data_IF_190083486047
#
_entry.id   IF_190083486047
#
_cell.length_a   1.000
_cell.length_b   1.000
_cell.length_c   1.000
_cell.angle_alpha   90.00
_cell.angle_beta   90.00
_cell.angle_gamma   90.00
#
_symmetry.space_group_name_H-M   'P 1'
#
loop_
_entity.id
_entity.type
_entity.pdbx_description
1 polymer ?
#
# COMPACT_ATOMS: atom_id res chain seq x y z
N UNK A 1 -2.74 -13.00 -8.07
CA UNK A 1 -2.53 -12.09 -7.48
C UNK A 1 -3.30 -11.95 -5.97
N UNK A 2 -2.57 -11.85 -4.94
CA UNK A 2 -2.60 -12.20 -3.36
C UNK A 2 -3.27 -11.37 -2.68
N UNK A 3 -3.90 -10.25 -2.80
CA UNK A 3 -4.63 -9.00 -2.79
C UNK A 3 -5.66 -9.82 -1.41
N UNK A 4 -5.79 -9.35 -0.30
CA UNK A 4 -6.76 -9.81 0.23
C UNK A 4 -8.28 -9.32 0.64
N UNK A 5 -8.97 -9.96 -0.23
CA UNK A 5 -10.42 -10.07 -0.43
C UNK A 5 -11.00 -8.60 1.11
N UNK A 6 -11.12 -9.15 1.77
CA UNK A 6 -11.21 -7.72 3.26
C UNK A 6 -10.51 -6.79 3.00
N UNK A 7 -9.58 -6.62 2.75
CA UNK A 7 -8.87 -5.42 2.05
C UNK A 7 -9.31 -4.72 1.31
N UNK A 8 -9.28 -5.08 -0.01
CA UNK A 8 -10.03 -4.45 -1.06
C UNK A 8 -11.02 -3.78 -0.68
N UNK A 9 -12.39 -5.03 -0.42
CA UNK A 9 -13.46 -4.10 -0.10
C UNK A 9 -13.34 -3.21 0.68
N UNK A 10 -12.60 -3.12 2.05
CA UNK A 10 -12.74 -2.19 3.07
C UNK A 10 -12.00 -0.60 2.23
N UNK A 11 -11.39 -1.24 1.17
CA UNK A 11 -10.64 0.42 0.31
C UNK A 11 -11.84 0.71 -0.72
N UNK A 12 -12.74 -0.35 -1.46
CA UNK A 12 -13.21 0.40 -1.68
C UNK A 12 -15.35 1.59 -1.23
N UNK A 13 -14.97 0.95 0.13
CA UNK A 13 -15.82 1.25 1.07
C UNK A 13 -15.33 2.69 1.68
N UNK A 14 -14.02 2.81 1.70
CA UNK A 14 -13.19 4.16 2.01
C UNK A 14 -13.49 5.03 1.33
N UNK A 15 -13.42 4.56 -0.32
CA UNK A 15 -13.16 4.95 -1.08
C UNK A 15 -14.38 6.30 -1.46
N UNK A 16 -15.30 6.07 -1.15
CA UNK A 16 -16.67 6.76 -1.40
C UNK A 16 -16.85 7.47 0.12
N UNK A 17 -15.98 7.93 1.25
CA UNK A 17 -16.44 8.76 2.17
C UNK A 17 -14.65 9.38 2.37
N UNK A 18 -14.43 10.67 2.51
CA UNK A 18 -13.65 11.19 2.51
C UNK A 18 -13.05 11.23 3.77
N UNK A 19 -12.45 9.96 4.17
CA UNK A 19 -12.27 10.16 5.26
C UNK A 19 -10.81 10.17 5.94
N UNK A 20 -9.64 10.50 4.76
CA UNK A 20 -8.24 10.08 5.00
C UNK A 20 -7.65 9.10 5.35
N UNK A 21 -7.97 7.83 4.53
CA UNK A 21 -7.46 6.74 4.34
C UNK A 21 -6.41 6.56 3.18
N UNK A 22 -5.29 5.69 3.77
CA UNK A 22 -4.45 5.19 2.99
C UNK A 22 -4.02 4.00 2.61
N UNK A 23 -3.58 3.46 1.14
CA UNK A 23 -3.90 1.98 1.10
C UNK A 23 -2.53 1.44 0.54
N UNK A 24 -1.53 1.04 1.48
CA UNK A 24 -0.39 0.54 1.26
C UNK A 24 -0.56 -1.32 0.15
N UNK A 25 0.17 -0.94 -0.44
CA UNK A 25 0.67 -1.77 -1.60
C UNK A 25 1.77 -1.88 -1.49
N UNK A 26 2.14 -3.39 -1.46
CA UNK A 26 3.69 -4.17 -1.86
C UNK A 26 3.71 -4.24 -3.47
N UNK A 27 4.74 -3.64 -3.95
CA UNK A 27 4.88 -4.04 -5.48
C UNK A 27 6.04 -4.67 -5.81
N UNK A 28 6.74 -4.51 -5.13
CA UNK A 28 8.36 -5.60 -5.07
C UNK A 28 8.49 -6.56 -3.47
N UNK A 29 9.49 -7.45 -4.10
CA UNK A 29 9.92 -8.00 -2.72
C UNK A 29 11.17 -8.52 -3.49
N UNK A 30 12.37 -8.61 -2.40
CA UNK A 30 13.86 -9.83 -2.45
C UNK A 30 13.94 -10.04 -0.94
N UNK A 31 14.33 -11.57 -1.09
CA UNK A 31 14.74 -12.40 -0.16
C UNK A 31 13.68 -12.67 0.61
N UNK A 32 13.67 -13.08 1.74
CA UNK A 32 12.21 -13.45 2.85
C UNK A 32 11.85 -12.38 3.71
N UNK A 33 10.36 -12.45 3.22
CA UNK A 33 9.70 -11.13 3.34
C UNK A 33 8.29 -12.23 3.78
N UNK A 34 7.72 -11.03 4.64
CA UNK A 34 6.42 -11.29 5.36
C UNK A 34 5.16 -11.75 4.80
N UNK A 35 5.19 -10.59 3.21
CA UNK A 35 4.40 -10.54 2.08
C UNK A 35 4.60 -11.12 1.46
N UNK A 36 4.10 -11.01 -0.05
CA UNK A 36 4.38 -10.83 -1.42
C UNK A 36 4.10 -9.60 -2.19
N UNK A 37 4.41 -9.27 -3.03
CA UNK A 37 3.85 -8.72 -3.81
C UNK A 37 2.41 -8.69 -4.33
N UNK A 38 1.89 -7.43 -4.09
CA UNK A 38 0.34 -7.64 -4.21
C UNK A 38 0.01 -7.90 -2.68
N UNK A 39 0.30 -7.52 -2.00
CA UNK A 39 -0.01 -7.82 -0.48
C UNK A 39 -0.46 -6.23 -0.49
N UNK A 40 -1.68 -5.74 0.43
CA UNK A 40 -2.51 -4.73 0.68
C UNK A 40 -2.49 -4.42 2.22
N UNK A 41 -2.40 -3.44 2.56
CA UNK A 41 -2.88 -2.74 4.35
C UNK A 41 -3.94 -1.58 4.01
N UNK A 42 -4.76 -1.54 4.43
CA UNK A 42 -5.63 -0.04 4.41
C UNK A 42 -5.09 0.57 5.94
N UNK A 43 -5.19 1.63 5.64
CA UNK A 43 -4.42 2.62 7.23
C UNK A 43 -5.98 3.51 7.11
N UNK A 44 -6.73 3.70 8.06
CA UNK A 44 -7.63 4.68 8.56
C UNK A 44 -7.19 6.08 9.29
N UNK A 45 -8.13 6.22 9.77
CA UNK A 45 -8.15 8.12 10.39
C UNK A 45 -7.47 7.05 12.00
N UNK A 46 -6.74 7.70 12.55
CA UNK A 46 -6.18 6.79 13.93
C UNK A 46 -5.66 6.12 13.69
N UNK A 47 -6.16 5.10 14.43
CA UNK A 47 -5.06 3.12 14.59
C UNK A 47 -5.70 2.55 13.78
N UNK A 48 -6.93 2.65 12.97
CA UNK A 48 -7.77 1.98 12.03
C UNK A 48 -6.63 1.12 11.31
N UNK A 49 -7.00 -0.41 11.02
CA UNK A 49 -6.05 -0.60 9.65
C UNK A 49 -6.40 -2.65 9.80
N UNK A 50 -6.46 -2.59 8.46
CA UNK A 50 -6.85 -3.94 7.87
C UNK A 50 -5.89 -4.36 7.00
N UNK A 51 -5.51 -5.64 7.68
CA UNK A 51 -4.28 -6.03 6.96
C UNK A 51 -3.17 -5.64 7.42
N UNK A 52 -2.41 -6.73 7.32
CA UNK A 52 -0.69 -6.47 8.01
C UNK A 52 0.55 -6.59 7.09
N UNK A 53 1.37 -6.26 6.82
CA UNK A 53 2.40 -6.09 5.78
C UNK A 53 3.83 -6.75 6.24
N UNK A 54 3.84 -6.71 7.38
CA UNK A 54 4.89 -7.18 8.45
C UNK A 54 4.72 -8.07 9.42
N UNK A 55 5.16 -8.79 10.44
CA UNK A 55 4.81 -9.36 11.81
C UNK A 55 4.74 -8.38 12.55
N UNK A 56 4.62 -7.14 12.66
CA UNK A 56 4.10 -6.22 13.48
C UNK A 56 5.23 -4.93 13.65
N UNK A 57 6.64 -5.45 13.18
CA UNK A 57 7.39 -4.62 13.92
C UNK A 57 7.81 -3.00 12.70
N UNK A 58 7.37 -3.10 11.58
CA UNK A 58 7.24 -2.35 10.60
C UNK A 58 6.18 -1.54 10.16
N UNK A 59 4.67 -1.91 11.16
CA UNK A 59 3.88 -1.50 10.94
C UNK A 59 3.88 0.18 12.06
N UNK A 60 3.96 0.53 12.32
CA UNK A 60 4.17 1.60 13.33
C UNK A 60 4.99 2.77 12.16
N UNK A 61 5.56 2.44 11.79
CA UNK A 61 6.41 3.40 11.02
C UNK A 61 5.82 3.68 9.36
N UNK A 62 5.00 2.57 8.59
CA UNK A 62 4.39 2.44 7.37
C UNK A 62 2.75 3.31 7.91
N UNK A 63 1.97 3.22 9.29
CA UNK A 63 1.36 3.72 9.63
C UNK A 63 1.05 5.40 9.67
N UNK A 64 2.57 5.23 10.04
CA UNK A 64 2.84 7.05 10.44
C UNK A 64 2.86 7.54 8.66
N UNK A 65 3.79 7.26 8.14
CA UNK A 65 3.71 7.36 6.70
C UNK A 65 2.15 7.46 5.76
N UNK A 66 1.40 6.29 6.10
CA UNK A 66 0.11 6.39 5.53
C UNK A 66 -0.41 7.57 6.17
N UNK A 67 -0.65 7.72 7.14
CA UNK A 67 -1.32 9.32 7.80
C UNK A 67 -0.62 10.69 6.67
N UNK A 68 0.76 10.62 6.57
CA UNK A 68 1.16 11.85 6.06
C UNK A 68 1.02 11.80 4.25
N UNK A 69 0.66 10.58 3.79
CA UNK A 69 -0.06 10.30 2.64
C UNK A 69 -1.59 10.80 2.80
N UNK A 70 -2.34 10.20 3.36
CA UNK A 70 -3.85 10.43 3.76
C UNK A 70 -4.10 11.99 3.73
N UNK A 71 -3.34 12.94 5.07
CA UNK A 71 -2.78 14.57 4.98
C UNK A 71 -2.46 15.21 4.26
N UNK A 72 -1.55 14.47 3.08
CA UNK A 72 -0.83 15.85 1.59
C UNK A 72 -2.01 15.47 0.39
N UNK A 73 -2.43 13.70 0.46
CA UNK A 73 -2.92 13.62 -0.88
C UNK A 73 -1.93 13.29 -1.74
N UNK A 74 -0.89 13.20 -1.57
CA UNK A 74 0.32 12.82 -2.51
C UNK A 74 1.50 11.29 -1.99
N UNK A 75 1.08 10.61 -3.57
CA UNK A 75 2.02 9.43 -3.30
C UNK A 75 3.29 9.17 -2.22
N UNK A 76 3.22 7.77 -1.74
CA UNK A 76 4.81 7.75 -1.47
C UNK A 76 5.34 6.75 -1.97
N UNK A 77 6.33 6.26 -2.22
CA UNK A 77 7.05 5.61 -2.47
C UNK A 77 7.95 4.80 -1.07
N UNK A 78 7.92 3.61 -0.56
CA UNK A 78 8.38 3.48 0.56
C UNK A 78 9.78 1.98 0.26
N UNK A 79 10.38 1.97 1.05
CA UNK A 79 11.47 0.85 0.11
C UNK A 79 11.66 0.53 1.95
N UNK A 80 12.03 -0.61 2.52
CA UNK A 80 11.98 -1.32 3.60
C UNK A 80 13.03 -2.56 3.09
N UNK A 81 14.52 -1.99 4.03
CA UNK A 81 15.54 -3.30 3.93
C UNK A 81 16.11 -3.60 5.19
N UNK A 82 15.40 -5.10 5.24
CA UNK A 82 15.98 -5.39 6.60
C UNK A 82 17.01 -6.58 6.70
N UNK A 83 17.68 -6.57 4.93
CA UNK A 83 18.77 -7.72 4.56
C UNK A 83 20.41 -6.98 5.53
N UNK A 84 20.38 -6.26 5.62
CA UNK A 84 21.61 -5.51 6.02
C UNK A 84 21.52 -5.29 7.11
N UNK A 85 20.36 -5.28 8.05
CA UNK A 85 20.35 -5.17 9.38
C UNK A 85 20.86 -6.06 10.76
N UNK A 86 22.19 -5.81 10.81
CA UNK A 86 23.06 -6.46 12.14
C UNK A 86 22.43 -5.65 13.51
N UNK A 87 21.72 -5.30 13.30
CA UNK A 87 20.55 -4.97 14.84
C UNK A 87 20.15 -6.04 14.99
N UNK A 88 20.87 -6.99 15.58
CA UNK A 88 19.92 -8.15 15.64
C UNK A 88 18.98 -8.30 17.14
N UNK A 89 19.00 -6.82 17.65
CA UNK A 89 17.81 -6.72 18.82
C UNK A 89 16.37 -6.65 18.49
N UNK A 90 16.40 -5.85 16.89
CA UNK A 90 15.15 -5.58 16.43
C UNK A 90 14.02 -6.90 16.13
N UNK A 91 14.35 -7.88 16.86
CA UNK A 91 13.70 -8.94 16.33
C UNK A 91 13.82 -9.40 15.05
N UNK A 92 13.76 -8.30 14.27
CA UNK A 92 13.86 -8.41 12.90
C UNK A 92 14.63 -9.88 12.62
N UNK A 93 15.47 -9.88 13.17
CA UNK A 93 16.12 -11.94 13.34
C UNK A 93 14.96 -12.51 13.48
N UNK A 94 13.57 -12.36 13.54
CA UNK A 94 12.42 -13.50 13.30
C UNK A 94 11.95 -13.68 11.92
N UNK A 95 13.05 -13.77 10.94
CA UNK A 95 12.92 -14.47 9.72
C UNK A 95 12.14 -13.30 8.47
N UNK A 96 12.60 -12.18 9.00
CA UNK A 96 12.47 -11.14 7.81
C UNK A 96 13.53 -10.65 7.52
N UNK A 97 14.46 -11.63 6.61
CA UNK A 97 15.53 -10.69 5.99
C UNK A 97 15.21 -10.57 4.65
N UNK A 98 14.52 -9.59 4.35
CA UNK A 98 14.13 -9.20 2.83
C UNK A 98 13.56 -7.44 2.40
N UNK A 99 13.79 -7.54 1.51
CA UNK A 99 13.39 -5.85 1.30
C UNK A 99 11.93 -6.42 0.21
N UNK A 100 10.91 -4.93 0.98
CA UNK A 100 9.72 -4.43 0.75
C UNK A 100 10.08 -3.26 -0.16
N UNK A 101 9.50 -3.05 -1.25
CA UNK A 101 8.85 -1.92 -1.82
C UNK A 101 7.54 -1.64 -2.06
N UNK A 102 6.98 -0.86 -1.31
CA UNK A 102 5.22 -0.49 -0.53
C UNK A 102 5.12 1.18 -1.84
N UNK A 103 3.98 1.51 -2.35
CA UNK A 103 3.20 2.23 -2.49
C UNK A 103 2.13 2.71 -1.43
N UNK A 104 2.15 3.83 -1.18
CA UNK A 104 1.26 4.12 -0.13
C UNK A 104 0.30 5.42 -1.17
N UNK A 105 -0.97 4.91 -1.16
CA UNK A 105 -1.76 5.78 -2.06
C UNK A 105 -3.12 6.02 -1.42
N UNK A 106 -3.03 7.47 -1.94
CA UNK A 106 -3.92 8.52 -0.93
C UNK A 106 -5.78 7.82 -1.66
N UNK A 107 -6.44 7.32 -0.91
CA UNK A 107 -7.36 7.20 -1.11
C UNK A 107 -8.32 8.39 -1.90
N UNK A 108 -8.58 9.48 -0.91
CA UNK A 108 -9.49 10.61 -1.34
C UNK A 108 -8.89 11.07 -2.75
N UNK A 109 -7.96 10.32 -3.31
CA UNK A 109 -7.53 10.96 -4.47
C UNK A 109 -7.53 10.11 -5.72
N UNK A 110 -8.39 8.78 -5.57
CA UNK A 110 -8.67 8.21 -6.53
C UNK A 110 -9.64 7.66 -6.56
N UNK A 111 -10.54 8.54 -7.41
CA UNK A 111 -11.93 8.63 -7.71
C UNK A 111 -12.40 7.65 -8.46
N UNK A 112 -13.65 6.66 -8.36
CA UNK A 112 -13.52 5.49 -9.38
C UNK A 112 -12.84 4.10 -8.68
N UNK A 113 -11.91 4.28 -7.33
CA UNK A 113 -11.40 2.94 -7.08
C UNK A 113 -12.17 2.01 -6.57
N UNK A 114 -13.22 2.06 -6.07
CA UNK A 114 -14.59 0.69 -5.76
C UNK A 114 -15.14 0.67 -7.28
N UNK A 115 -14.95 1.50 -7.95
CA UNK A 115 -15.53 0.79 -9.35
C UNK A 115 -15.07 -0.57 -9.72
N UNK A 116 -13.20 -0.12 -10.03
CA UNK A 116 -12.34 -1.44 -10.16
C UNK A 116 -12.82 -2.37 -9.21
N UNK A 117 -12.66 -2.48 -7.88
CA UNK A 117 -12.16 -3.25 -6.71
C UNK A 117 -13.70 -3.83 -7.35
N UNK A 118 -14.79 -3.68 -7.55
CA UNK A 118 -16.59 -4.15 -7.72
C UNK A 118 -16.33 -4.86 -9.00
N UNK A 119 -15.31 -4.53 -10.09
CA UNK A 119 -15.51 -5.48 -10.84
C UNK A 119 -14.86 -6.58 -10.99
N UNK A 120 -13.96 -6.53 -10.01
CA UNK A 120 -12.85 -7.74 -10.14
C UNK A 120 -13.54 -8.06 -8.62
N UNK A 121 -14.43 -7.90 -7.90
CA UNK A 121 -15.49 -8.83 -6.81
C UNK A 121 -16.36 -9.40 -7.68
N UNK A 122 -17.28 -9.07 -8.86
CA UNK A 122 -17.86 -9.73 -9.69
C UNK A 122 -17.63 -10.29 -10.38
N UNK A 123 -15.88 -10.57 -10.71
CA UNK A 123 -15.57 -11.54 -11.73
C UNK A 123 -15.56 -11.09 -12.56
N UNK A 124 -14.56 -9.93 -12.98
CA UNK A 124 -15.00 -9.34 -14.71
C UNK A 124 -13.42 -9.35 -14.79
N UNK A 125 -12.64 -10.02 -13.83
CA UNK A 125 -11.23 -9.36 -14.40
C UNK A 125 -10.44 -9.90 -12.72
N UNK A 126 -9.38 -10.08 -13.19
CA UNK A 126 -7.87 -9.96 -12.04
C UNK A 126 -8.02 -8.49 -12.19
N UNK A 127 -7.79 -8.41 -10.79
CA UNK A 127 -7.18 -6.54 -10.23
C UNK A 127 -5.75 -6.37 -10.65
N UNK A 128 -5.68 -5.94 -11.36
CA UNK A 128 -4.66 -5.00 -11.51
C UNK A 128 -4.25 -3.72 -11.50
N UNK A 129 -3.13 -3.63 -11.02
CA UNK A 129 -2.54 -1.95 -9.88
C UNK A 129 -1.06 -1.73 -10.63
N UNK A 130 -0.85 -0.85 -10.94
CA UNK A 130 0.73 -0.26 -11.49
C UNK A 130 0.74 1.01 -11.01
N UNK A 131 1.88 1.23 -10.40
CA UNK A 131 2.50 2.51 -9.99
C UNK A 131 3.28 2.95 -10.53
N UNK A 132 3.71 4.17 -11.15
CA UNK A 132 5.18 4.71 -12.08
C UNK A 132 5.78 5.50 -10.94
N UNK A 133 7.29 5.29 -11.67
CA UNK A 133 8.13 6.29 -10.65
C UNK A 133 7.35 7.74 -10.98
N UNK A 134 7.13 8.24 -11.71
CA UNK A 134 6.48 9.33 -11.83
C UNK A 134 5.02 9.86 -11.10
N UNK A 135 4.79 8.49 -10.88
CA UNK A 135 3.47 9.37 -10.11
C UNK A 135 1.86 8.83 -10.83
N UNK A 136 2.25 7.93 -11.47
CA UNK A 136 1.15 7.85 -12.25
C UNK A 136 0.49 6.12 -11.71
N UNK A 137 -0.40 6.21 -11.13
CA UNK A 137 -1.36 5.01 -10.71
C UNK A 137 -2.62 4.72 -11.66
N UNK A 138 -2.18 3.71 -12.00
CA UNK A 138 -3.07 2.74 -13.45
C UNK A 138 -4.18 1.61 -12.37
N UNK A 139 -5.35 1.08 -12.10
CA UNK A 139 -5.75 0.13 -11.93
C UNK A 139 -6.93 -0.35 -13.04
N UNK A 140 -7.25 -1.70 -13.10
CA UNK A 140 -8.10 -2.24 -13.83
C UNK A 140 -8.71 -3.82 -13.36
N UNK A 141 -9.76 -3.88 -13.86
CA UNK A 141 -10.52 -5.39 -13.55
C UNK A 141 -11.19 -5.13 -14.79
N UNK A 142 -10.99 -6.43 -15.77
CA UNK A 142 -11.86 -6.69 -16.84
C UNK A 142 -11.71 -5.29 -17.85
N UNK A 143 -12.68 -4.40 -18.25
CA UNK A 143 -13.26 -3.18 -18.93
C UNK A 143 -12.92 -2.68 -18.18
N UNK A 144 -13.08 -2.06 -16.65
CA UNK A 144 -12.70 -1.24 -16.06
C UNK A 144 -11.69 -1.05 -16.00
N UNK A 145 -11.28 0.78 -16.04
CA UNK A 145 -9.91 0.94 -15.83
C UNK A 145 -9.73 2.57 -15.52
N UNK A 146 -8.95 2.94 -14.73
CA UNK A 146 -8.64 4.49 -14.00
C UNK A 146 -7.34 4.56 -13.81
N UNK A 147 -7.59 6.18 -14.21
CA UNK A 147 -6.01 6.51 -13.96
C UNK A 147 -6.17 7.70 -13.60
N UNK A 148 -4.64 7.63 -12.08
CA UNK A 148 -4.97 8.81 -11.57
C UNK A 148 -3.45 9.36 -11.46
N UNK A 149 -2.88 10.70 -12.37
CA UNK A 149 -2.05 11.50 -12.00
C UNK A 149 -1.59 11.73 -10.68
N UNK A 150 -0.88 11.75 -10.26
CA UNK A 150 -0.49 11.92 -8.30
C UNK A 150 0.95 12.71 -8.24
N UNK A 151 1.13 13.83 -7.25
CA UNK A 151 1.99 14.32 -6.83
C UNK A 151 2.94 13.11 -5.83
N UNK A 152 3.88 12.52 -6.39
CA UNK A 152 4.62 12.59 -5.31
C UNK A 152 5.45 12.56 -3.83
N UNK A 153 5.21 12.57 -2.60
CA UNK A 153 6.02 13.28 -1.46
C UNK A 153 7.32 12.91 -2.11
N UNK A 154 7.90 14.20 -1.98
CA UNK A 154 9.23 14.47 -1.60
C UNK A 154 10.47 13.63 -0.74
N UNK A 155 10.73 12.43 -0.94
CA UNK A 155 11.73 11.45 -0.27
C UNK A 155 12.82 12.91 0.07
N UNK A 156 11.97 12.76 1.58
CA UNK A 156 13.00 12.80 2.65
C UNK A 156 14.10 12.10 2.33
N UNK A 157 15.07 11.81 2.46
CA UNK A 157 15.90 10.84 2.61
C UNK A 157 15.71 10.87 4.36
N UNK A 158 14.95 9.87 4.88
CA UNK A 158 14.84 9.20 5.93
C UNK A 158 16.03 8.75 6.55
N UNK A 159 17.22 10.11 7.01
CA UNK A 159 17.84 9.90 7.75
C UNK A 159 16.92 9.61 9.67
N UNK A 160 17.20 8.25 9.19
CA UNK A 160 17.04 7.34 10.73
C UNK A 160 17.96 8.08 11.91
#
# INVERSE_FOLDING_TARGET
>A
MTASPPVLLASAAAGEAPDGRALAVVVATEGSTYVRAGAMALFGPGEAQVGWLSGGCLEPEIARRARHVADSGALDAMEIDTRDDEDLFAGSAVGCRGRLRLALLPLDRMPGWAHVVHAWWNGQGALTLQVSAEGHVHASAGDTARHWPMQRLATEAVDA
#
